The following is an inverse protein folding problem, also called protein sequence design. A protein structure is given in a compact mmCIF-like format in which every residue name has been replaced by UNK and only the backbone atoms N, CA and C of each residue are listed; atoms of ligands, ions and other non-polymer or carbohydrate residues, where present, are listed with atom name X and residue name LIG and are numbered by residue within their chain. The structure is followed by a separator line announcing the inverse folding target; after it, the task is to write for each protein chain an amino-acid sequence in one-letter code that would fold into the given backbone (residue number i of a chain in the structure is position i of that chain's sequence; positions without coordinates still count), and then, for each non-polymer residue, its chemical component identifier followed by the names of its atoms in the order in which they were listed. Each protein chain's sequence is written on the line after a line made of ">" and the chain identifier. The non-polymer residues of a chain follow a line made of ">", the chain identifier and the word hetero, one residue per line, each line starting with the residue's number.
data_IF_694641428212
#
_entry.id   IF_694641428212
#
_cell.length_a   1.000
_cell.length_b   1.000
_cell.length_c   1.000
_cell.angle_alpha   90.00
_cell.angle_beta   90.00
_cell.angle_gamma   90.00
#
_symmetry.space_group_name_H-M   'P 1'
#
loop_
_entity.id
_entity.type
_entity.pdbx_description
1 polymer ?
#
# COMPACT_ATOMS: atom_id res chain seq x y z
N UNK A 1 -7.06 13.88 -20.53
CA UNK A 1 -6.47 13.00 -20.31
C UNK A 1 -7.72 11.58 -20.19
N UNK A 2 -7.72 10.52 -20.83
CA UNK A 2 -9.00 9.49 -20.57
C UNK A 2 -9.11 8.45 -19.22
N UNK A 3 -10.19 8.49 -18.34
CA UNK A 3 -10.50 7.04 -17.90
C UNK A 3 -9.97 5.69 -18.06
N UNK A 4 -9.22 5.83 -18.49
CA UNK A 4 -8.29 4.34 -19.08
C UNK A 4 -6.90 4.38 -18.46
N UNK A 5 -6.51 5.81 -17.95
CA UNK A 5 -5.24 5.88 -17.70
C UNK A 5 -5.37 5.52 -16.17
N UNK A 6 -6.79 5.84 -15.31
CA UNK A 6 -6.62 5.16 -13.89
C UNK A 6 -6.89 3.61 -13.87
N UNK A 7 -7.74 3.23 -14.54
CA UNK A 7 -8.30 2.03 -14.78
C UNK A 7 -6.40 1.16 -15.19
N UNK A 8 -5.48 1.28 -16.06
CA UNK A 8 -4.16 0.56 -15.97
C UNK A 8 -3.77 0.97 -14.20
N UNK A 9 -4.02 2.28 -13.75
CA UNK A 9 -3.06 2.04 -12.28
C UNK A 9 -3.70 1.57 -11.58
N UNK A 10 -5.00 0.94 -11.36
CA UNK A 10 -5.85 0.04 -10.32
C UNK A 10 -5.40 -1.01 -11.18
N UNK A 11 -4.99 -1.72 -12.74
CA UNK A 11 -4.63 -2.95 -12.29
C UNK A 11 -3.02 -3.46 -11.97
N UNK A 12 -2.10 -2.12 -12.16
CA UNK A 12 -1.02 -2.38 -11.17
C UNK A 12 -0.96 -2.25 -9.79
N UNK A 13 -1.55 -1.77 -9.18
CA UNK A 13 -1.59 -1.85 -8.07
C UNK A 13 -2.31 -3.26 -7.75
N UNK A 14 -3.12 -3.16 -8.17
CA UNK A 14 -4.00 -4.77 -7.78
C UNK A 14 -2.90 -6.14 -7.83
N UNK A 15 -2.23 -5.60 -9.30
CA UNK A 15 -0.83 -6.52 -9.20
C UNK A 15 0.45 -6.94 -8.24
N UNK A 16 0.65 -5.45 -7.88
CA UNK A 16 1.47 -5.01 -6.62
C UNK A 16 1.14 -5.98 -5.48
N UNK A 17 -0.26 -5.62 -5.05
CA UNK A 17 -0.97 -6.05 -3.76
C UNK A 17 -0.99 -7.69 -3.96
N UNK A 18 -1.20 -8.38 -5.20
CA UNK A 18 -1.33 -9.84 -5.81
C UNK A 18 0.13 -10.57 -5.07
N UNK A 19 1.08 -9.65 -5.82
CA UNK A 19 2.25 -10.33 -5.49
C UNK A 19 2.72 -10.15 -3.81
N UNK A 20 2.64 -9.51 -3.42
CA UNK A 20 2.79 -8.90 -2.08
C UNK A 20 2.06 -10.15 -0.63
N UNK A 21 0.67 -10.23 -1.44
CA UNK A 21 -0.49 -11.52 -0.71
C UNK A 21 0.74 -12.92 -0.99
N UNK A 22 0.81 -13.18 -2.08
CA UNK A 22 2.25 -14.09 -2.52
C UNK A 22 2.80 -14.30 -1.58
N UNK A 23 4.05 -13.37 -1.12
CA UNK A 23 5.19 -13.18 -0.31
C UNK A 23 4.71 -13.38 1.21
N UNK A 24 3.34 -12.98 1.64
CA UNK A 24 2.67 -13.43 2.57
C UNK A 24 2.28 -14.79 2.93
N UNK A 25 1.74 -15.11 1.80
CA UNK A 25 1.42 -16.58 1.90
C UNK A 25 2.48 -17.57 2.43
N UNK A 26 3.36 -17.16 1.50
CA UNK A 26 4.65 -18.08 1.54
C UNK A 26 5.67 -17.54 2.73
N UNK A 27 5.42 -16.85 3.58
CA UNK A 27 5.76 -16.31 4.70
C UNK A 27 7.44 -15.78 4.57
N UNK A 28 7.09 -14.94 3.56
CA UNK A 28 8.59 -14.13 3.40
C UNK A 28 8.01 -12.55 3.46
N UNK A 29 7.32 -11.92 4.01
CA UNK A 29 6.29 -10.77 4.25
C UNK A 29 5.46 -11.34 5.46
N UNK A 30 5.40 -9.78 6.68
CA UNK A 30 4.40 -10.07 7.38
C UNK A 30 3.26 -9.47 7.03
N UNK A 31 2.12 -9.54 6.92
CA UNK A 31 0.52 -8.87 6.77
C UNK A 31 0.95 -7.63 7.00
N UNK A 32 1.31 -7.01 8.33
CA UNK A 32 2.22 -5.61 8.00
C UNK A 32 2.68 -4.84 7.26
N UNK A 33 3.73 -5.78 7.01
CA UNK A 33 5.05 -5.08 5.83
C UNK A 33 3.91 -4.33 4.53
N UNK A 34 3.68 -6.20 4.07
CA UNK A 34 2.80 -6.27 2.77
C UNK A 34 1.93 -5.22 2.45
N UNK A 35 1.06 -4.58 3.47
CA UNK A 35 0.32 -3.37 3.70
C UNK A 35 1.21 -2.53 3.66
N UNK A 36 1.77 -2.06 4.42
CA UNK A 36 2.21 -0.96 4.29
C UNK A 36 3.56 -0.99 2.80
N UNK A 37 3.51 -1.80 2.32
CA UNK A 37 4.41 -1.64 1.42
C UNK A 37 3.39 -1.09 0.32
N UNK A 38 2.43 -1.91 -0.01
CA UNK A 38 1.09 -1.39 -1.03
C UNK A 38 0.69 -0.03 -0.56
N UNK A 39 0.67 0.69 0.44
CA UNK A 39 0.08 1.85 0.77
C UNK A 39 0.99 3.01 0.59
N UNK A 40 2.20 2.86 0.51
CA UNK A 40 3.41 3.39 0.29
C UNK A 40 3.53 4.27 -1.34
N UNK A 41 3.43 2.91 -2.16
CA UNK A 41 3.33 2.35 -3.41
C UNK A 41 2.52 3.33 -4.12
N UNK A 42 1.00 2.89 -3.04
CA UNK A 42 -0.09 3.79 -3.55
C UNK A 42 -0.41 4.77 -3.68
N UNK A 43 0.24 5.45 -2.64
CA UNK A 43 0.17 7.15 -1.92
C UNK A 43 0.80 7.44 -2.95
N UNK A 44 2.40 7.22 -3.41
CA UNK A 44 3.19 7.86 -4.51
C UNK A 44 2.36 7.94 -6.16
N UNK A 45 1.61 6.86 -6.55
CA UNK A 45 0.94 6.83 -7.76
C UNK A 45 -0.07 7.98 -7.64
N UNK A 46 -0.82 7.71 -6.58
CA UNK A 46 -1.98 8.38 -6.35
C UNK A 46 -1.35 10.23 -6.14
N UNK A 47 -0.85 10.71 -5.69
CA UNK A 47 0.11 12.04 -5.33
C UNK A 47 0.52 12.75 -6.89
N UNK A 48 1.21 11.32 -8.25
CA UNK A 48 1.36 11.79 -8.86
C UNK A 48 0.33 12.17 -10.01
N UNK A 49 -0.40 11.12 -9.79
CA UNK A 49 -1.74 11.48 -10.72
C UNK A 49 -2.65 12.68 -10.43
N UNK A 50 -2.68 13.08 -8.80
CA UNK A 50 -2.97 14.29 -8.43
C UNK A 50 -2.50 15.47 -9.09
N UNK A 51 -1.06 15.50 -9.02
CA UNK A 51 0.10 16.81 -9.67
C UNK A 51 -0.04 16.63 -11.17
N UNK A 52 -0.20 15.16 -12.17
CA UNK A 52 -0.66 15.57 -13.39
C UNK A 52 -1.91 15.85 -13.96
N UNK A 53 -2.91 16.07 -12.85
CA UNK A 53 -4.45 16.42 -13.22
C UNK A 53 -5.22 15.06 -13.76
N UNK A 54 -4.69 14.09 -13.38
CA UNK A 54 -5.44 12.64 -14.26
C UNK A 54 -6.89 12.85 -13.29
N UNK A 55 -7.86 12.95 -14.03
CA UNK A 55 -9.10 12.38 -13.80
C UNK A 55 -9.56 11.68 -12.91
N UNK A 56 -10.02 10.83 -11.70
CA UNK A 56 -10.54 9.70 -11.34
C UNK A 56 -9.34 9.32 -9.94
N UNK A 57 -8.46 10.13 -9.63
CA UNK A 57 -7.53 9.92 -8.62
C UNK A 57 -8.61 9.04 -7.10
N UNK A 58 -9.70 10.17 -6.87
CA UNK A 58 -10.35 9.03 -5.78
C UNK A 58 -10.75 7.81 -6.02
N UNK A 59 -11.34 7.14 -7.68
CA UNK A 59 -11.58 5.89 -7.48
C UNK A 59 -9.95 4.92 -6.99
N UNK A 60 -8.76 5.07 -7.72
CA UNK A 60 -7.51 4.91 -7.41
C UNK A 60 -7.34 4.59 -5.64
N UNK A 61 -7.39 5.65 -5.02
CA UNK A 61 -7.51 5.76 -3.88
C UNK A 61 -8.25 5.07 -2.30
N UNK A 62 -9.61 4.94 -3.42
CA UNK A 62 -10.35 3.71 -2.81
C UNK A 62 -10.03 2.06 -3.08
N UNK A 63 -9.31 2.07 -4.02
CA UNK A 63 -8.69 0.69 -4.27
C UNK A 63 -7.74 0.19 -3.52
N UNK A 64 -6.73 1.32 -3.45
CA UNK A 64 -5.33 1.22 -2.35
C UNK A 64 -5.96 0.95 -0.86
N UNK A 65 -7.13 1.55 -0.36
CA UNK A 65 -7.38 1.32 1.18
C UNK A 65 -8.34 0.42 1.00
N UNK A 66 -8.70 -0.29 -0.18
CA UNK A 66 -9.71 -1.81 -0.14
C UNK A 66 -8.72 -2.78 0.07
N UNK A 67 -7.04 -2.88 -0.52
CA UNK A 67 -6.50 -3.63 -0.92
C UNK A 67 -5.49 -3.41 0.29
N UNK A 68 -5.24 -2.75 0.89
CA UNK A 68 -4.74 -2.21 2.27
C UNK A 68 -5.48 -3.44 3.29
N UNK A 69 -6.43 -2.86 3.40
CA UNK A 69 -7.61 -3.70 4.54
C UNK A 69 -7.82 -5.19 4.14
N UNK A 70 -7.41 -5.89 2.71
CA UNK A 70 -7.38 -6.88 3.11
C UNK A 70 -6.21 -8.11 2.82
N UNK A 71 -5.24 -7.01 2.55
CA UNK A 71 -3.59 -7.63 2.76
C UNK A 71 -3.57 -7.40 4.53
N UNK A 72 -4.12 -6.47 5.36
CA UNK A 72 -3.59 -6.29 7.07
C UNK A 72 -5.47 -6.09 7.56
N UNK A 73 -5.85 -7.16 7.93
CA UNK A 73 -6.78 -6.84 8.53
C UNK A 73 -7.71 -6.30 9.91
N UNK A 74 -6.19 -5.96 10.51
CA UNK A 74 -5.74 -5.13 11.67
C UNK A 74 -4.75 -3.39 11.52
N UNK A 75 -4.68 -3.37 10.20
CA UNK A 75 -4.65 -2.03 9.48
C UNK A 75 -4.82 -1.30 10.61
N UNK A 76 -5.47 -0.66 11.30
CA UNK A 76 -5.26 0.60 12.15
C UNK A 76 -4.50 0.51 13.17
N UNK A 77 -4.47 -0.71 13.51
CA UNK A 77 -3.97 -1.43 14.76
C UNK A 77 -2.29 -0.97 14.41
N UNK A 78 -1.62 -1.73 12.92
CA UNK A 78 -0.48 -1.62 12.29
C UNK A 78 -0.29 -0.18 11.95
N UNK A 79 -1.15 0.89 11.91
CA UNK A 79 -0.89 2.29 11.55
C UNK A 79 -0.62 2.89 12.85
N UNK A 80 -1.52 2.37 13.61
CA UNK A 80 -1.03 3.19 15.19
C UNK A 80 0.33 3.02 15.93
N UNK A 81 0.95 1.54 15.38
CA UNK A 81 2.70 1.00 16.01
C UNK A 81 3.15 1.76 15.02
N UNK A 82 3.22 2.19 13.37
CA UNK A 82 3.78 2.81 13.39
C UNK A 82 4.03 4.16 13.38
N UNK A 83 2.72 5.05 13.59
CA UNK A 83 2.88 6.62 14.39
C UNK A 83 3.78 6.36 15.75
N UNK A 84 3.37 5.28 16.45
CA UNK A 84 4.43 5.47 17.48
C UNK A 84 5.57 4.77 18.10
N UNK A 85 5.89 4.06 16.80
CA UNK A 85 7.33 3.74 16.27
C UNK A 85 8.34 4.94 16.13
N UNK A 86 9.32 5.10 16.69
CA UNK A 86 10.79 6.09 16.52
C UNK A 86 10.95 5.76 15.00
N UNK A 87 11.12 7.26 14.30
CA UNK A 87 11.64 7.24 13.07
C UNK A 87 12.72 6.48 12.24
N UNK A 88 13.06 5.15 13.28
CA UNK A 88 14.18 4.65 12.59
C UNK A 88 13.74 3.00 12.90
N UNK A 89 12.29 2.72 13.27
CA UNK A 89 11.44 1.47 13.41
C UNK A 89 11.79 0.44 12.11
N UNK A 90 12.26 0.64 11.12
CA UNK A 90 12.12 -0.52 9.70
C UNK A 90 13.77 -1.30 10.69
N UNK A 91 13.52 -2.06 11.37
CA UNK A 91 14.44 -3.23 11.77
C UNK A 91 14.52 -4.58 10.49
N UNK A 92 15.16 -4.05 9.89
CA UNK A 92 15.54 -4.83 8.68
C UNK A 92 16.44 -6.65 9.66
N UNK A 93 16.80 -6.39 10.41
CA UNK A 93 17.20 -6.98 11.38
C UNK A 93 17.03 -7.74 12.72
N UNK A 94 15.31 -7.43 12.59
CA UNK A 94 14.93 -7.84 14.30
C UNK A 94 15.00 -7.39 15.33
N UNK A 95 16.10 -5.96 15.63
CA UNK A 95 16.29 -5.53 16.93
C UNK A 95 16.13 -3.79 16.60
N UNK A 96 14.88 -3.09 16.62
CA UNK A 96 14.23 -1.90 16.89
C UNK A 96 13.57 -2.39 18.33
N UNK A 97 14.56 -1.23 18.45
CA UNK A 97 14.49 -0.43 19.82
C UNK A 97 13.30 0.50 20.44
#
# INVERSE_FOLDING_TARGET
>A
MKNDEIKALIVEIQRYAENRQSDVARGAETPALAALMVEKFGEGIAKATQLLGVDGCGELGREIDRLVRELDPHYPKHLQYRFEARPAGLAINGAAH
#
